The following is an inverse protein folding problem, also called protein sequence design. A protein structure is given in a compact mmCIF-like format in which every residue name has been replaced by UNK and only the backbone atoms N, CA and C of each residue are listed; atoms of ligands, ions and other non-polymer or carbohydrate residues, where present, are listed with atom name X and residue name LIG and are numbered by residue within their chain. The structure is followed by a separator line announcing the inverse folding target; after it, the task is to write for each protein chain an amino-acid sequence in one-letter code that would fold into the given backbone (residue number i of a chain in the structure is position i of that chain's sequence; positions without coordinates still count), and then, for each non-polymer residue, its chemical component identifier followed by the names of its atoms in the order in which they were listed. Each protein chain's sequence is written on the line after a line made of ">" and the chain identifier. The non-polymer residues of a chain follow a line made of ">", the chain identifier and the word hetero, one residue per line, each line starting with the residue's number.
data_IF_261260296253
#
_entry.id   IF_261260296253
#
_cell.length_a   1.000
_cell.length_b   1.000
_cell.length_c   1.000
_cell.angle_alpha   90.00
_cell.angle_beta   90.00
_cell.angle_gamma   90.00
#
_symmetry.space_group_name_H-M   'P 1'
#
loop_
_entity.id
_entity.type
_entity.pdbx_description
1 polymer ?
#
# COMPACT_ATOMS: atom_id res chain seq x y z
N UNK A 1 -19.39 0.41 -3.08
CA UNK A 1 -17.81 0.82 -3.92
C UNK A 1 -16.69 -0.15 -3.51
N UNK A 2 -16.00 -0.74 -4.65
CA UNK A 2 -15.50 -1.78 -4.06
C UNK A 2 -13.55 -0.91 -4.08
N UNK A 3 -12.59 -1.66 -3.52
CA UNK A 3 -11.56 -1.58 -3.71
C UNK A 3 -10.95 -1.21 -5.22
N UNK A 4 -9.98 0.11 -5.31
CA UNK A 4 -9.26 -0.39 -6.85
C UNK A 4 -7.65 -0.55 -6.63
N UNK A 5 -7.34 -1.32 -7.61
CA UNK A 5 -6.14 -1.72 -7.40
C UNK A 5 -4.96 -0.68 -7.99
N UNK A 6 -3.86 0.29 -7.32
CA UNK A 6 -3.58 1.33 -8.28
C UNK A 6 -3.66 2.64 -7.28
N UNK A 7 -4.83 2.47 -6.56
CA UNK A 7 -5.33 3.91 -5.88
C UNK A 7 -4.95 3.97 -4.47
N UNK A 8 -4.40 4.85 -3.98
CA UNK A 8 -4.62 5.74 -2.33
C UNK A 8 -5.41 5.50 -1.66
N UNK A 9 -5.50 5.01 -0.35
CA UNK A 9 -6.19 5.08 0.13
C UNK A 9 -6.07 5.60 2.10
N UNK A 10 -6.71 6.30 2.46
CA UNK A 10 -6.62 6.89 4.16
C UNK A 10 -7.37 6.11 4.67
N UNK A 11 -6.90 5.52 5.65
CA UNK A 11 -7.62 5.10 7.11
C UNK A 11 -6.83 5.83 8.11
N UNK A 12 -8.55 6.72 8.76
CA UNK A 12 -8.74 7.77 9.68
C UNK A 12 -8.06 7.30 11.37
N UNK A 13 -8.14 5.61 11.19
CA UNK A 13 -8.56 4.67 12.49
C UNK A 13 -8.06 3.32 12.64
N UNK A 14 -6.67 3.44 11.61
CA UNK A 14 -5.59 2.11 11.31
C UNK A 14 -5.47 1.52 12.44
N UNK A 15 -4.59 2.02 13.35
CA UNK A 15 -4.46 1.25 14.82
C UNK A 15 -4.75 2.54 16.08
N UNK A 16 -4.71 1.65 17.43
CA UNK A 16 -4.56 2.49 18.66
C UNK A 16 -3.09 2.62 18.84
N UNK A 17 -2.66 3.76 19.46
CA UNK A 17 -1.50 3.66 19.87
C UNK A 17 -1.41 3.78 21.27
N UNK A 18 -0.73 2.34 21.58
CA UNK A 18 -0.74 2.39 22.56
C UNK A 18 -0.43 2.68 23.98
N UNK A 19 0.39 4.35 23.97
CA UNK A 19 0.95 4.88 24.70
C UNK A 19 -0.24 5.93 25.11
N UNK A 20 -0.71 6.85 24.05
CA UNK A 20 -2.00 8.02 24.36
C UNK A 20 -3.22 7.17 23.85
N UNK A 21 -3.70 5.99 23.40
CA UNK A 21 -4.87 5.59 23.39
C UNK A 21 -5.72 6.25 21.54
N UNK A 22 -5.06 7.14 21.51
CA UNK A 22 -5.31 7.64 19.99
C UNK A 22 -5.17 6.64 18.41
N UNK A 23 -6.79 6.62 18.15
CA UNK A 23 -6.42 6.10 16.68
C UNK A 23 -5.38 7.22 15.89
N UNK A 24 -5.11 6.07 15.31
CA UNK A 24 -3.60 7.09 14.55
C UNK A 24 -3.85 6.70 12.69
N UNK A 25 -3.85 7.83 12.16
CA UNK A 25 -4.23 7.20 10.80
C UNK A 25 -3.04 6.60 9.52
N UNK A 26 -3.05 5.82 9.21
CA UNK A 26 -2.33 5.29 8.02
C UNK A 26 -2.90 5.70 6.74
N UNK A 27 -1.95 5.26 5.74
CA UNK A 27 -2.39 5.76 3.96
C UNK A 27 -1.49 4.27 3.78
N UNK A 28 -2.11 3.81 2.70
CA UNK A 28 -2.34 2.24 1.81
C UNK A 28 -2.18 2.39 0.58
N UNK A 29 -1.51 1.70 -0.45
CA UNK A 29 -2.06 1.27 -1.64
C UNK A 29 -2.68 0.32 -1.46
N UNK A 30 -3.12 -0.25 -2.64
CA UNK A 30 -4.50 -1.30 -3.20
C UNK A 30 -3.21 -1.82 -4.13
N UNK A 31 -2.64 -3.07 -4.52
CA UNK A 31 -2.25 -4.15 -4.77
C UNK A 31 -3.04 -4.77 -5.84
N UNK A 32 -3.44 -5.45 -5.70
CA UNK A 32 -4.47 -6.19 -5.86
C UNK A 32 -6.02 -6.64 -5.06
N UNK A 33 -6.89 -6.27 -6.02
CA UNK A 33 -8.66 -5.91 -5.35
C UNK A 33 -9.50 -7.20 -6.14
N UNK A 34 -9.09 -8.54 -6.11
CA UNK A 34 -9.94 -9.44 -6.92
C UNK A 34 -11.67 -9.24 -6.51
N UNK A 35 -12.41 -9.50 -6.98
CA UNK A 35 -13.85 -9.69 -7.11
C UNK A 35 -13.95 -11.03 -5.45
N UNK A 36 -14.77 -10.46 -4.51
CA UNK A 36 -14.70 -11.26 -3.28
C UNK A 36 -13.86 -12.43 -2.47
N UNK A 37 -12.51 -11.48 -2.90
CA UNK A 37 -11.31 -11.98 -2.54
C UNK A 37 -11.06 -10.88 -1.30
N UNK A 38 -9.99 -11.76 -0.68
CA UNK A 38 -9.40 -10.54 0.34
C UNK A 38 -8.31 -9.72 -0.90
N UNK A 39 -8.13 -8.31 -0.14
CA UNK A 39 -7.45 -7.06 -0.63
C UNK A 39 -6.29 -7.24 -0.22
N UNK A 40 -5.30 -6.98 -1.36
CA UNK A 40 -3.43 -7.21 -1.28
C UNK A 40 -3.57 -5.69 -1.05
N UNK A 41 -3.05 -5.16 0.16
CA UNK A 41 -2.68 -4.07 0.16
C UNK A 41 -1.38 -3.70 1.22
N UNK A 42 -0.42 -2.71 0.85
CA UNK A 42 0.83 -2.48 1.70
C UNK A 42 1.10 -1.12 1.87
N UNK A 43 1.44 -0.54 3.15
CA UNK A 43 1.59 0.84 4.03
C UNK A 43 2.38 1.33 3.08
N UNK A 44 1.76 3.02 3.24
CA UNK A 44 2.52 4.22 2.89
C UNK A 44 3.47 4.42 4.26
N UNK A 45 4.77 4.77 4.23
CA UNK A 45 5.55 5.13 5.11
C UNK A 45 6.40 6.50 4.91
N UNK A 46 6.70 7.64 5.07
CA UNK A 46 7.66 8.49 5.25
C UNK A 46 8.58 8.44 6.57
N UNK A 47 8.52 7.77 7.42
CA UNK A 47 9.52 7.19 8.18
C UNK A 47 11.05 6.66 8.36
N UNK A 48 11.74 7.08 8.67
CA UNK A 48 13.25 7.15 8.28
C UNK A 48 13.78 7.33 6.51
N UNK A 49 13.15 8.17 6.45
CA UNK A 49 13.04 8.30 4.85
C UNK A 49 14.97 8.92 4.74
N UNK A 50 15.77 9.44 5.59
CA UNK A 50 16.96 9.14 5.71
C UNK A 50 17.95 8.23 5.72
N UNK A 51 17.19 7.23 5.61
CA UNK A 51 17.86 5.60 5.79
C UNK A 51 17.37 4.73 4.62
N UNK A 52 16.49 5.00 3.98
CA UNK A 52 15.74 4.30 2.97
C UNK A 52 16.49 5.19 1.36
N UNK A 53 16.57 4.03 0.70
CA UNK A 53 16.97 4.13 -1.04
C UNK A 53 15.94 5.09 -1.55
N UNK A 54 16.53 5.84 -2.30
CA UNK A 54 15.65 6.51 -3.35
C UNK A 54 16.05 5.69 -4.41
N UNK A 55 17.22 5.24 -4.93
CA UNK A 55 17.75 4.75 -5.87
C UNK A 55 18.69 3.61 -5.83
N UNK A 56 18.68 2.07 -6.33
CA UNK A 56 17.53 1.91 -7.27
C UNK A 56 15.95 2.11 -6.12
N UNK A 57 14.81 2.90 -7.02
CA UNK A 57 13.80 2.70 -5.77
C UNK A 57 13.30 1.40 -5.33
N UNK A 58 13.60 0.33 -5.79
CA UNK A 58 13.21 -0.89 -5.32
C UNK A 58 14.22 -1.27 -4.56
N UNK A 59 13.97 -1.57 -3.20
CA UNK A 59 15.15 -2.11 -1.79
C UNK A 59 14.27 -3.43 -1.37
N UNK A 60 14.81 -4.44 -0.91
CA UNK A 60 14.42 -5.61 -0.36
C UNK A 60 15.41 -5.69 0.61
N UNK A 61 16.32 -4.66 1.03
CA UNK A 61 17.40 -4.92 2.31
C UNK A 61 16.94 -4.44 3.32
N UNK A 62 18.00 -5.25 4.55
CA UNK A 62 17.21 -4.15 5.86
C UNK A 62 17.82 -3.40 6.34
N UNK A 63 17.34 -2.66 6.93
CA UNK A 63 16.20 -2.67 7.37
C UNK A 63 14.88 -2.43 7.27
N UNK A 64 15.11 -1.46 6.07
CA UNK A 64 14.01 -0.85 6.00
C UNK A 64 13.50 -1.29 4.10
N UNK A 65 13.25 -2.43 4.00
CA UNK A 65 12.60 -2.82 2.53
C UNK A 65 11.50 -1.91 2.25
N UNK A 66 11.31 -1.61 1.17
CA UNK A 66 11.18 -0.40 0.11
C UNK A 66 10.38 -0.26 -0.95
N UNK A 67 9.51 0.23 -1.82
CA UNK A 67 9.66 0.64 -3.11
C UNK A 67 9.42 2.32 -2.76
N UNK A 68 10.58 3.15 -3.20
CA UNK A 68 10.31 4.50 -3.34
C UNK A 68 9.20 4.68 -4.67
N UNK A 69 8.17 5.94 -4.05
CA UNK A 69 7.29 6.38 -4.70
C UNK A 69 7.36 7.86 -4.95
N UNK A 70 8.30 8.16 -4.33
CA UNK A 70 8.74 9.99 -4.61
C UNK A 70 7.74 10.47 -3.58
N UNK A 71 7.33 11.67 -4.35
CA UNK A 71 5.86 12.17 -3.50
C UNK A 71 4.92 12.12 -4.03
N UNK A 72 4.27 11.71 -3.67
CA UNK A 72 2.78 11.28 -4.35
C UNK A 72 1.69 12.45 -4.68
N UNK A 73 2.18 13.48 -3.69
CA UNK A 73 1.06 14.99 -4.20
C UNK A 73 -0.13 15.10 -2.86
N UNK A 74 -1.09 15.62 -3.21
CA UNK A 74 -2.60 16.11 -2.36
C UNK A 74 -1.68 15.93 -0.92
N UNK A 75 -2.49 14.62 0.01
CA UNK A 75 -2.04 14.94 1.31
C UNK A 75 -0.84 14.18 1.73
N UNK A 76 -0.01 13.59 0.67
CA UNK A 76 0.84 12.80 1.16
C UNK A 76 1.92 13.51 0.35
N UNK A 77 2.91 14.98 1.17
CA UNK A 77 3.64 15.89 0.72
C UNK A 77 4.51 15.59 0.59
N UNK A 78 4.99 14.51 1.80
CA UNK A 78 6.75 14.27 1.97
C UNK A 78 7.35 12.97 1.06
N UNK A 79 7.93 12.73 1.01
CA UNK A 79 8.66 11.62 0.36
C UNK A 79 8.33 10.11 0.69
N UNK A 80 7.44 9.33 0.23
CA UNK A 80 7.08 8.28 0.18
C UNK A 80 7.58 7.22 -0.42
N UNK A 81 7.47 5.64 0.80
CA UNK A 81 7.94 4.45 0.21
C UNK A 81 6.17 3.55 0.59
N UNK A 82 6.45 2.61 -0.42
CA UNK A 82 5.50 1.35 -0.23
C UNK A 82 6.20 0.34 0.83
N UNK A 83 6.22 0.31 2.18
CA UNK A 83 6.45 -0.49 2.94
C UNK A 83 6.54 -2.28 2.62
N UNK A 84 7.69 -2.95 2.57
CA UNK A 84 7.52 -3.77 1.78
C UNK A 84 7.51 -5.29 2.88
N UNK A 85 7.40 -4.67 4.34
CA UNK A 85 7.04 -5.42 5.11
C UNK A 85 5.48 -6.60 5.25
N UNK A 86 6.06 -7.57 6.03
CA UNK A 86 5.09 -8.21 5.96
C UNK A 86 3.75 -7.42 6.71
N UNK A 87 2.40 -7.68 5.70
CA UNK A 87 1.34 -7.43 6.00
C UNK A 87 -0.36 -8.08 5.86
N UNK A 88 -0.88 -8.20 6.25
CA UNK A 88 -2.00 -9.11 6.17
C UNK A 88 -2.93 -8.92 5.40
N UNK A 89 -4.13 -9.14 4.22
CA UNK A 89 -4.63 -8.49 3.75
C UNK A 89 -5.90 -8.17 4.38
N UNK A 90 -6.73 -7.20 3.24
CA UNK A 90 -8.01 -6.71 3.92
C UNK A 90 -9.10 -7.79 3.79
N UNK A 91 -10.07 -7.79 4.23
CA UNK A 91 -11.55 -8.22 3.77
C UNK A 91 -12.23 -7.28 3.68
N UNK A 92 -12.86 -7.62 1.85
CA UNK A 92 -13.17 -6.66 1.59
C UNK A 92 -14.76 -6.10 1.50
N UNK A 93 -15.69 -6.75 2.70
CA UNK A 93 -16.76 -6.44 3.43
C UNK A 93 -16.83 -5.38 4.41
N UNK A 94 -15.50 -5.96 5.11
CA UNK A 94 -15.01 -4.59 6.02
C UNK A 94 -14.54 -3.22 5.34
N UNK A 95 -13.76 -3.65 4.24
CA UNK A 95 -13.59 -2.49 3.68
C UNK A 95 -14.34 -1.51 3.01
N UNK A 96 -16.10 -2.48 2.52
CA UNK A 96 -16.50 -1.42 1.98
C UNK A 96 -17.28 -1.03 3.10
N UNK A 97 -17.28 -1.38 3.90
CA UNK A 97 -18.24 -0.90 5.97
C UNK A 97 -17.53 0.41 6.03
N UNK A 98 -16.32 0.31 5.67
CA UNK A 98 -15.78 1.18 6.61
C UNK A 98 -15.26 2.34 5.28
N UNK A 99 -15.17 2.27 4.49
CA UNK A 99 -15.21 3.09 3.24
C UNK A 99 -16.90 4.09 3.17
N UNK A 100 -17.92 3.38 2.98
CA UNK A 100 -19.21 3.72 3.75
C UNK A 100 -19.13 5.18 4.40
N UNK A 101 -18.84 4.21 5.75
CA UNK A 101 -18.60 4.93 7.10
C UNK A 101 -17.51 6.28 7.24
N UNK A 102 -16.77 6.48 5.86
CA UNK A 102 -15.85 6.79 6.01
C UNK A 102 -14.63 7.55 6.43
N UNK A 103 -14.47 6.00 7.66
CA UNK A 103 -13.36 6.03 8.17
C UNK A 103 -12.40 5.23 6.79
N UNK A 104 -12.48 5.07 5.90
CA UNK A 104 -11.51 4.50 4.79
C UNK A 104 -12.00 5.91 3.71
N UNK A 105 -11.09 6.17 3.15
CA UNK A 105 -11.17 7.29 2.17
C UNK A 105 -10.57 7.27 1.11
N UNK A 106 -10.79 7.06 0.15
CA UNK A 106 -9.50 7.91 -1.30
C UNK A 106 -8.85 8.69 -1.35
N UNK A 107 -7.87 8.98 -1.77
CA UNK A 107 -6.73 10.17 -1.55
C UNK A 107 -5.80 10.40 -2.72
N UNK A 108 -5.69 9.29 -3.58
CA UNK A 108 -5.00 9.43 -4.51
C UNK A 108 -4.79 8.03 -5.47
N UNK A 109 -4.83 8.59 -7.01
CA UNK A 109 -4.20 7.35 -7.90
C UNK A 109 -3.46 6.91 -8.64
N UNK A 110 -1.91 6.32 -8.28
CA UNK A 110 -0.83 6.29 -9.06
C UNK A 110 -0.88 6.24 -10.08
N UNK A 111 0.29 7.00 -11.06
CA UNK A 111 0.43 6.61 -12.07
C UNK A 111 0.81 5.29 -12.90
N UNK A 112 0.10 4.98 -13.68
CA UNK A 112 -0.26 3.32 -14.32
C UNK A 112 1.76 2.79 -14.60
N UNK A 113 2.56 3.76 -14.28
CA UNK A 113 3.88 3.76 -14.94
C UNK A 113 4.64 2.93 -13.27
N UNK A 114 4.70 4.04 -12.61
CA UNK A 114 4.99 4.05 -11.41
C UNK A 114 4.14 3.17 -10.02
N UNK A 115 3.01 2.37 -10.67
CA UNK A 115 2.15 1.98 -10.12
C UNK A 115 2.53 -0.02 -10.95
N UNK A 116 3.05 -0.05 -11.80
CA UNK A 116 3.55 -1.21 -12.64
C UNK A 116 5.01 -1.37 -11.41
N UNK A 117 5.66 -0.41 -11.95
CA UNK A 117 6.86 -0.40 -10.90
C UNK A 117 6.81 -0.83 -9.57
N UNK A 118 5.87 -0.44 -9.23
CA UNK A 118 5.27 -0.75 -7.34
C UNK A 118 4.82 -2.20 -7.01
N UNK A 119 3.82 -3.00 -8.19
CA UNK A 119 3.56 -4.21 -8.08
C UNK A 119 4.69 -5.27 -8.31
N UNK A 120 5.51 -4.74 -9.64
CA UNK A 120 6.83 -5.74 -10.11
C UNK A 120 7.39 -5.95 -8.47
N UNK A 121 7.58 -4.97 -7.79
CA UNK A 121 9.02 -4.58 -6.52
C UNK A 121 8.29 -5.64 -5.41
N UNK A 122 6.81 -4.94 -5.11
CA UNK A 122 6.20 -6.01 -4.38
C UNK A 122 5.75 -7.21 -4.70
N UNK A 123 5.79 -8.09 -5.60
CA UNK A 123 5.72 -9.58 -6.04
C UNK A 123 7.03 -9.82 -5.71
N UNK A 124 8.16 -9.32 -5.87
CA UNK A 124 9.33 -9.87 -5.48
C UNK A 124 9.78 -9.96 -4.30
N UNK A 125 9.11 -9.33 -3.26
CA UNK A 125 9.47 -9.04 -1.84
C UNK A 125 9.41 -10.27 -1.06
N UNK A 126 10.47 -10.54 -0.57
CA UNK A 126 10.53 -11.75 0.71
C UNK A 126 9.25 -11.66 1.54
N UNK A 127 8.79 -10.83 2.12
CA UNK A 127 7.33 -10.80 2.62
C UNK A 127 6.09 -10.82 2.20
N UNK A 128 6.20 -11.01 0.87
CA UNK A 128 5.47 -11.54 0.24
C UNK A 128 4.86 -12.68 0.39
N UNK A 129 3.86 -13.41 0.40
CA UNK A 129 2.86 -14.93 0.24
C UNK A 129 3.40 -15.25 -1.23
N UNK A 130 3.32 -16.59 -1.50
CA UNK A 130 2.51 -16.82 -2.97
C UNK A 130 1.40 -16.44 -3.45
N UNK A 131 0.28 -16.42 -2.33
CA UNK A 131 -0.93 -15.92 -2.64
C UNK A 131 -1.03 -14.47 -3.23
N UNK A 132 -0.49 -13.33 -2.18
CA UNK A 132 -0.32 -12.20 -2.53
C UNK A 132 0.44 -11.86 -3.88
N UNK A 133 1.58 -12.65 -4.01
CA UNK A 133 2.38 -12.26 -5.05
C UNK A 133 1.66 -13.27 -6.87
N UNK A 134 0.66 -13.98 -6.69
CA UNK A 134 -0.04 -14.34 -7.50
C UNK A 134 -1.24 -13.00 -8.07
N UNK A 135 -1.92 -12.49 -7.51
CA UNK A 135 -2.65 -11.47 -6.82
C UNK A 135 -2.31 -10.61 -7.93
N UNK A 136 -0.90 -9.72 -7.17
CA UNK A 136 -0.14 -8.84 -7.76
C UNK A 136 0.27 -9.06 -9.22
N UNK A 137 0.94 -10.51 -9.71
CA UNK A 137 1.39 -10.38 -10.65
C UNK A 137 0.03 -10.44 -11.97
N UNK A 138 -1.39 -11.57 -11.25
CA UNK A 138 -2.28 -10.86 -12.07
C UNK A 138 -2.75 -9.51 -12.82
N UNK A 139 -2.53 -8.81 -11.37
CA UNK A 139 -3.09 -7.46 -11.92
C UNK A 139 -1.79 -6.29 -12.61
N UNK A 140 -0.75 -6.70 -12.54
CA UNK A 140 0.42 -6.54 -13.36
C UNK A 140 0.25 -6.90 -15.16
N UNK A 141 0.04 -8.14 -14.99
CA UNK A 141 -0.66 -8.69 -16.35
C UNK A 141 -1.50 -7.71 -17.06
N UNK A 142 -2.65 -7.50 -15.79
CA UNK A 142 -3.64 -6.89 -16.59
C UNK A 142 -3.30 -5.43 -17.25
N UNK A 143 -2.34 -4.97 -16.94
CA UNK A 143 -1.94 -3.41 -17.23
C UNK A 143 -1.49 -3.38 -18.35
N UNK A 144 -1.14 -4.16 -19.12
CA UNK A 144 0.02 -4.29 -20.50
C UNK A 144 1.04 -4.05 -19.80
#
# INVERSE_FOLDING_TARGET
>A
MSAQSGRIYRDSSFYTDLDSGELKTKYFLVLAAPPATDIVIRLLTSRYASLRPEDPPCHHGDPYPGFFLGIPGQVLKQKTWLDLRKLDDLDPWDFERDLTQGRISEVHTLPVDQFKAALACAASADDTTTRQERLIRDVLAGLG
#
